data_IF_153064801071
#
_entry.id   IF_153064801071
#
_cell.length_a   1.000
_cell.length_b   1.000
_cell.length_c   1.000
_cell.angle_alpha   90.00
_cell.angle_beta   90.00
_cell.angle_gamma   90.00
#
_symmetry.space_group_name_H-M   'P 1'
#
loop_
_entity.id
_entity.type
_entity.pdbx_description
1 polymer ?
#
# COMPACT_ATOMS: atom_id res chain seq x y z
N UNK A 1 -39.17 1.07 -54.02
CA UNK A 1 -39.30 2.29 -53.20
C UNK A 1 -39.53 3.07 -55.00
N UNK A 2 -40.30 4.02 -55.35
CA UNK A 2 -40.35 4.95 -56.62
C UNK A 2 -39.45 5.85 -55.92
N UNK A 3 -38.36 6.01 -57.06
CA UNK A 3 -36.94 7.11 -56.86
C UNK A 3 -37.94 8.60 -56.99
N UNK A 4 -38.34 9.44 -55.87
CA UNK A 4 -38.59 10.37 -56.28
C UNK A 4 -37.70 11.16 -57.33
N UNK A 5 -38.45 12.33 -57.87
CA UNK A 5 -37.47 13.40 -58.53
C UNK A 5 -36.72 13.98 -57.99
N UNK A 6 -36.71 14.40 -56.57
CA UNK A 6 -35.83 14.91 -55.58
C UNK A 6 -34.53 13.77 -55.19
N UNK A 7 -34.63 13.02 -54.77
CA UNK A 7 -33.66 11.53 -54.84
C UNK A 7 -32.95 11.55 -55.55
N UNK A 8 -32.98 11.65 -57.06
CA UNK A 8 -32.18 11.51 -57.95
C UNK A 8 -31.84 13.22 -58.41
N UNK A 9 -32.52 14.02 -57.58
CA UNK A 9 -31.52 15.67 -57.42
C UNK A 9 -30.70 15.22 -56.50
N UNK A 10 -30.92 15.38 -55.34
CA UNK A 10 -29.48 14.83 -54.05
C UNK A 10 -28.58 14.26 -54.46
N UNK A 11 -28.30 12.97 -55.33
CA UNK A 11 -27.70 12.81 -55.50
C UNK A 11 -26.75 13.07 -56.66
N UNK A 12 -27.46 13.34 -57.64
CA UNK A 12 -26.33 14.26 -58.42
C UNK A 12 -25.92 15.75 -58.15
N UNK A 13 -26.56 16.09 -57.06
CA UNK A 13 -25.58 17.23 -55.99
C UNK A 13 -24.53 16.89 -55.02
N UNK A 14 -25.08 15.77 -54.82
CA UNK A 14 -23.63 14.83 -54.26
C UNK A 14 -22.52 14.29 -54.54
N UNK A 15 -22.93 13.82 -55.80
CA UNK A 15 -21.43 13.87 -56.57
C UNK A 15 -20.91 14.85 -57.46
N UNK A 16 -21.48 15.78 -57.54
CA UNK A 16 -20.61 17.25 -57.90
C UNK A 16 -19.89 17.76 -57.05
N UNK A 17 -20.72 17.68 -55.67
CA UNK A 17 -19.74 17.93 -54.28
C UNK A 17 -18.36 17.44 -54.02
N UNK A 18 -18.57 16.08 -54.22
CA UNK A 18 -17.85 15.39 -53.83
C UNK A 18 -16.64 15.37 -54.84
N UNK A 19 -17.19 15.40 -56.11
CA UNK A 19 -16.08 15.84 -57.47
C UNK A 19 -15.34 17.08 -56.99
N UNK A 20 -15.92 18.40 -55.94
CA UNK A 20 -15.50 19.68 -55.76
C UNK A 20 -14.22 18.93 -54.69
N UNK A 21 -14.78 18.60 -53.62
CA UNK A 21 -13.76 17.95 -52.74
C UNK A 21 -12.43 17.43 -53.07
N UNK A 22 -12.70 16.75 -54.17
CA UNK A 22 -11.79 15.89 -54.70
C UNK A 22 -10.88 16.63 -55.29
N UNK A 23 -11.38 17.42 -56.54
CA UNK A 23 -10.34 18.28 -57.05
C UNK A 23 -9.44 19.85 -56.23
N UNK A 24 -10.36 20.00 -55.01
CA UNK A 24 -9.18 21.01 -54.36
C UNK A 24 -8.41 20.05 -53.56
N UNK A 25 -8.80 19.12 -52.73
CA UNK A 25 -7.57 18.17 -52.17
C UNK A 25 -6.48 18.24 -53.37
N UNK A 26 -6.68 17.44 -54.77
CA UNK A 26 -5.97 17.24 -55.44
C UNK A 26 -5.00 18.60 -56.40
N UNK A 27 -5.21 19.53 -56.26
CA UNK A 27 -4.73 20.35 -56.32
C UNK A 27 -3.78 20.93 -54.87
N UNK A 28 -4.25 20.78 -53.67
CA UNK A 28 -3.41 20.94 -52.64
C UNK A 28 -2.48 20.34 -52.72
N UNK A 29 -2.47 18.83 -53.23
CA UNK A 29 -1.57 17.95 -53.01
C UNK A 29 -0.44 17.41 -54.45
N UNK A 30 -1.17 18.37 -55.44
CA UNK A 30 0.30 18.50 -56.15
C UNK A 30 1.45 19.78 -55.50
N UNK A 31 1.11 20.50 -54.87
CA UNK A 31 2.10 21.47 -53.85
C UNK A 31 2.76 20.81 -53.38
N UNK A 32 2.94 19.31 -52.67
CA UNK A 32 3.60 18.16 -52.16
C UNK A 32 3.96 16.97 -52.62
N UNK A 33 3.61 16.71 -53.97
CA UNK A 33 3.70 15.55 -54.67
C UNK A 33 2.72 15.46 -56.14
N UNK A 34 3.19 16.36 -57.10
CA UNK A 34 2.29 16.21 -58.00
C UNK A 34 2.26 15.30 -58.81
N UNK A 35 2.37 13.98 -58.87
CA UNK A 35 2.17 12.62 -58.94
C UNK A 35 0.60 12.06 -58.41
N UNK A 36 0.80 12.41 -56.86
CA UNK A 36 -0.39 12.46 -56.21
C UNK A 36 -1.22 13.01 -56.48
N UNK A 37 -0.98 14.69 -56.63
CA UNK A 37 -2.13 14.93 -57.41
C UNK A 37 -2.77 15.46 -58.01
N UNK A 38 -2.00 14.48 -59.60
CA UNK A 38 -2.44 14.13 -60.97
C UNK A 38 -3.50 13.22 -60.21
N UNK A 39 -3.36 11.56 -59.44
CA UNK A 39 -3.84 10.62 -59.30
C UNK A 39 -5.39 11.01 -58.86
N UNK A 40 -5.28 11.94 -57.50
CA UNK A 40 -6.32 11.87 -56.98
C UNK A 40 -7.47 12.95 -58.13
N UNK A 41 -6.96 14.08 -59.10
CA UNK A 41 -7.70 14.72 -59.86
C UNK A 41 -8.16 13.76 -61.52
N UNK A 42 -7.40 12.70 -61.53
CA UNK A 42 -8.22 11.57 -62.22
C UNK A 42 -8.92 11.03 -61.47
N UNK A 43 -9.06 10.35 -60.28
CA UNK A 43 -9.97 9.95 -59.46
C UNK A 43 -11.46 10.76 -59.35
N UNK A 44 -11.36 12.49 -59.61
CA UNK A 44 -12.59 13.02 -59.32
C UNK A 44 -13.12 13.20 -60.99
N UNK A 45 -12.22 12.97 -61.59
CA UNK A 45 -13.35 12.74 -63.36
C UNK A 45 -14.35 11.67 -63.27
N UNK A 46 -14.00 10.59 -62.51
CA UNK A 46 -14.97 9.70 -62.62
C UNK A 46 -16.43 10.37 -61.67
N UNK A 47 -16.90 11.43 -60.52
CA UNK A 47 -17.67 11.60 -60.39
C UNK A 47 -18.80 12.23 -61.24
N UNK A 48 -18.02 13.14 -62.56
CA UNK A 48 -18.50 13.90 -63.05
C UNK A 48 -19.23 12.95 -63.96
N UNK A 49 -20.93 13.74 -64.27
CA UNK A 49 -21.83 12.45 -64.78
C UNK A 49 -21.63 12.40 -66.51
N UNK A 50 -21.04 13.36 -67.46
CA UNK A 50 -20.79 13.50 -68.58
C UNK A 50 -19.83 12.92 -69.23
N UNK A 51 -18.64 12.27 -68.59
CA UNK A 51 -17.48 11.92 -67.93
C UNK A 51 -17.42 10.11 -68.17
N UNK A 52 -18.26 9.45 -67.05
CA UNK A 52 -19.41 8.60 -67.55
C UNK A 52 -20.15 8.06 -68.51
N UNK A 53 -20.56 9.05 -69.17
CA UNK A 53 -21.49 9.07 -70.22
C UNK A 53 -20.82 8.32 -71.28
N UNK A 54 -19.48 9.13 -71.79
CA UNK A 54 -18.49 8.99 -73.09
C UNK A 54 -17.07 7.35 -72.24
N UNK A 55 -17.81 7.19 -71.05
CA UNK A 55 -16.91 6.01 -70.96
C UNK A 55 -17.69 4.58 -71.13
N UNK A 56 -18.69 5.14 -70.70
CA UNK A 56 -19.90 3.93 -71.58
C UNK A 56 -19.91 3.77 -72.88
N UNK A 57 -20.08 4.81 -73.53
CA UNK A 57 -19.79 4.81 -74.69
C UNK A 57 -18.92 4.73 -75.93
N UNK A 58 -17.70 4.79 -75.08
CA UNK A 58 -16.57 4.44 -75.54
C UNK A 58 -16.15 2.81 -75.34
N UNK A 59 -15.98 2.45 -73.56
CA UNK A 59 -15.69 1.01 -73.51
C UNK A 59 -16.88 0.38 -72.99
N UNK A 60 -17.79 0.00 -73.41
CA UNK A 60 -18.70 -0.31 -72.91
C UNK A 60 -19.09 -0.81 -71.80
N UNK A 61 -18.39 -0.33 -70.46
CA UNK A 61 -18.27 -0.55 -69.07
C UNK A 61 -19.21 0.65 -68.88
N UNK A 62 -20.50 -0.28 -67.43
CA UNK A 62 -21.06 0.30 -66.58
C UNK A 62 -20.56 0.53 -65.19
N UNK A 63 -20.08 1.81 -65.38
CA UNK A 63 -19.63 2.11 -63.50
C UNK A 63 -20.56 2.65 -62.43
N UNK A 64 -21.16 1.38 -62.14
CA UNK A 64 -21.62 1.11 -60.76
C UNK A 64 -21.74 1.79 -59.54
N UNK A 65 -22.53 2.68 -59.16
CA UNK A 65 -21.86 3.54 -58.03
C UNK A 65 -21.01 3.21 -56.78
N UNK A 66 -21.17 1.50 -56.64
CA UNK A 66 -20.14 1.15 -55.28
C UNK A 66 -18.75 0.56 -56.00
N UNK A 67 -18.56 0.76 -57.79
CA UNK A 67 -17.22 0.95 -57.79
C UNK A 67 -16.84 2.01 -57.67
N UNK A 68 -17.60 2.94 -57.89
CA UNK A 68 -16.65 4.55 -57.96
C UNK A 68 -16.56 4.91 -56.69
N UNK A 69 -17.35 4.32 -55.25
CA UNK A 69 -16.67 4.38 -53.66
C UNK A 69 -15.40 3.24 -54.04
N UNK A 70 -15.34 2.22 -54.28
CA UNK A 70 -13.75 1.42 -54.43
C UNK A 70 -12.80 1.99 -54.75
N UNK A 71 -12.98 2.72 -56.40
CA UNK A 71 -12.08 3.17 -56.73
C UNK A 71 -11.50 4.83 -55.99
N UNK A 72 -12.35 5.32 -55.43
CA UNK A 72 -12.02 6.56 -54.69
C UNK A 72 -11.63 6.32 -53.80
N UNK A 73 -11.57 5.25 -52.70
CA UNK A 73 -11.15 4.97 -51.70
C UNK A 73 -9.69 4.53 -52.04
N UNK A 74 -9.31 3.83 -52.95
CA UNK A 74 -7.96 3.02 -53.48
C UNK A 74 -7.32 4.46 -53.79
N UNK A 75 -7.77 5.27 -54.66
CA UNK A 75 -7.20 6.48 -54.96
C UNK A 75 -6.48 7.37 -53.87
N UNK A 76 -7.52 7.41 -52.89
CA UNK A 76 -7.57 8.15 -51.73
C UNK A 76 -6.22 7.94 -50.55
N UNK A 77 -6.18 6.10 -50.79
CA UNK A 77 -5.26 5.53 -50.19
C UNK A 77 -3.54 5.48 -50.63
N UNK A 78 -3.72 5.63 -51.64
CA UNK A 78 -2.66 5.87 -52.73
C UNK A 78 -1.87 7.10 -52.43
N UNK A 79 -2.87 7.93 -52.39
CA UNK A 79 -2.24 9.62 -51.99
C UNK A 79 -2.03 10.02 -51.25
N UNK A 80 -2.48 9.16 -49.72
CA UNK A 80 -2.67 9.05 -48.54
C UNK A 80 -0.87 8.30 -48.17
N UNK A 81 -0.75 7.58 -49.40
CA UNK A 81 0.66 6.35 -48.76
C UNK A 81 1.47 6.81 -49.37
N UNK A 82 1.52 7.45 -50.68
CA UNK A 82 2.63 8.46 -50.99
C UNK A 82 2.76 10.26 -50.60
N UNK A 83 1.83 10.53 -49.66
CA UNK A 83 1.96 11.94 -49.08
C UNK A 83 2.63 11.51 -48.23
N UNK A 84 2.29 10.79 -46.90
CA UNK A 84 2.75 10.15 -46.20
C UNK A 84 4.78 10.29 -45.97
N UNK A 85 4.78 9.25 -47.11
CA UNK A 85 6.24 8.99 -47.49
C UNK A 85 6.92 10.25 -47.90
N UNK A 86 6.54 10.91 -48.74
CA UNK A 86 7.27 12.22 -48.94
C UNK A 86 7.64 13.08 -48.10
N UNK A 87 6.86 13.21 -47.28
CA UNK A 87 6.79 13.76 -46.11
C UNK A 87 8.10 13.45 -45.11
N UNK A 88 7.88 12.19 -45.28
CA UNK A 88 9.26 11.54 -43.86
C UNK A 88 10.16 11.56 -45.16
N UNK A 89 10.67 11.78 -45.92
CA UNK A 89 11.79 11.69 -47.02
C UNK A 89 12.48 13.48 -46.41
N UNK A 90 11.39 14.43 -46.95
CA UNK A 90 11.70 15.20 -46.24
C UNK A 90 12.34 15.73 -44.93
N UNK A 91 11.13 15.24 -43.99
CA UNK A 91 12.02 15.40 -42.57
C UNK A 91 13.11 14.43 -42.51
N UNK A 92 13.38 13.78 -42.75
CA UNK A 92 14.51 12.82 -42.53
C UNK A 92 15.95 14.04 -43.21
N UNK A 93 15.49 14.10 -44.09
CA UNK A 93 16.91 15.68 -45.23
C UNK A 93 17.30 16.73 -44.30
N UNK A 94 15.89 17.31 -43.53
CA UNK A 94 16.02 18.40 -43.01
C UNK A 94 16.70 17.88 -41.60
N UNK A 95 16.46 16.77 -41.03
CA UNK A 95 17.16 16.28 -40.03
C UNK A 95 18.64 15.76 -40.20
N UNK A 96 18.90 15.24 -41.26
CA UNK A 96 20.53 15.52 -41.44
C UNK A 96 21.11 16.56 -41.49
N UNK A 97 20.32 17.38 -42.75
CA UNK A 97 20.92 18.64 -42.81
C UNK A 97 21.25 19.61 -41.48
N UNK A 98 20.46 20.07 -40.72
CA UNK A 98 19.85 20.11 -39.45
C UNK A 98 21.41 19.54 -38.50
N UNK A 99 21.48 17.56 -38.29
CA UNK A 99 22.41 17.36 -37.70
C UNK A 99 24.23 17.69 -38.30
N UNK A 100 24.21 18.03 -39.49
CA UNK A 100 25.22 18.24 -40.39
C UNK A 100 25.72 19.56 -39.41
N UNK A 101 24.49 20.44 -39.72
CA UNK A 101 25.14 22.12 -39.50
C UNK A 101 25.49 22.25 -38.13
N UNK A 102 24.51 21.71 -37.08
CA UNK A 102 24.85 21.77 -35.55
C UNK A 102 26.65 20.68 -35.29
N UNK A 103 26.90 19.43 -35.68
CA UNK A 103 27.85 18.99 -36.01
C UNK A 103 28.90 19.91 -36.55
N UNK A 104 29.07 20.63 -37.46
CA UNK A 104 30.02 21.88 -37.99
C UNK A 104 29.76 22.65 -37.36
N UNK A 105 29.19 23.34 -36.68
CA UNK A 105 29.24 24.54 -35.16
C UNK A 105 29.49 23.97 -34.10
N UNK A 106 29.24 22.61 -33.92
CA UNK A 106 30.19 22.28 -33.02
C UNK A 106 32.01 21.55 -33.10
N UNK A 107 32.01 21.48 -34.24
CA UNK A 107 33.53 20.98 -34.80
C UNK A 107 34.43 22.40 -34.75
N UNK A 108 33.33 23.82 -35.13
CA UNK A 108 33.69 24.81 -34.96
C UNK A 108 34.64 25.12 -33.47
N UNK A 109 33.30 25.18 -32.82
CA UNK A 109 33.61 25.67 -31.37
C UNK A 109 34.26 25.06 -30.69
N UNK A 110 35.18 23.77 -31.05
CA UNK A 110 36.30 22.91 -30.36
C UNK A 110 37.42 23.34 -30.96
N UNK A 111 37.65 23.56 -32.14
CA UNK A 111 38.78 24.64 -32.98
C UNK A 111 38.90 25.66 -32.42
N UNK A 112 37.80 26.50 -32.53
CA UNK A 112 38.08 27.92 -31.37
C UNK A 112 38.91 27.79 -29.66
N UNK A 113 37.98 26.72 -29.23
CA UNK A 113 38.24 26.22 -27.96
C UNK A 113 39.70 25.33 -27.85
N UNK A 114 40.41 24.94 -28.92
CA UNK A 114 41.87 24.60 -28.95
C UNK A 114 42.46 25.69 -28.76
N UNK A 115 42.20 26.85 -30.08
CA UNK A 115 42.93 27.66 -30.61
C UNK A 115 43.24 28.72 -28.67
N UNK A 116 42.13 28.54 -28.09
CA UNK A 116 42.15 29.41 -26.85
C UNK A 116 42.82 28.54 -25.69
N UNK A 117 42.74 27.56 -25.86
CA UNK A 117 43.51 26.63 -24.34
C UNK A 117 44.98 26.62 -24.85
N UNK A 118 45.41 26.79 -26.12
CA UNK A 118 46.93 26.82 -26.85
C UNK A 118 47.58 28.08 -26.32
N UNK A 119 46.55 29.42 -26.53
CA UNK A 119 47.13 30.82 -26.07
C UNK A 119 46.91 30.70 -24.32
N UNK A 120 46.09 30.50 -24.02
CA UNK A 120 45.59 30.77 -22.28
C UNK A 120 45.60 29.62 -21.48
N UNK A 121 46.11 28.61 -21.59
CA UNK A 121 46.13 27.34 -20.73
C UNK A 121 46.02 27.64 -19.14
N UNK A 122 46.93 28.69 -19.15
CA UNK A 122 47.78 28.53 -17.94
C UNK A 122 46.77 29.46 -16.75
N UNK A 123 46.03 30.66 -17.80
CA UNK A 123 44.80 31.50 -16.91
C UNK A 123 43.94 30.32 -16.78
N UNK A 124 43.55 29.94 -17.51
CA UNK A 124 42.52 29.05 -17.68
C UNK A 124 42.47 27.95 -16.48
N UNK A 125 43.97 27.26 -16.09
CA UNK A 125 44.18 26.45 -14.92
C UNK A 125 43.87 27.59 -13.55
N UNK A 126 44.38 28.55 -13.39
CA UNK A 126 44.60 29.64 -12.30
C UNK A 126 43.20 30.11 -12.16
N UNK A 127 41.98 30.56 -12.99
CA UNK A 127 40.64 30.66 -13.26
C UNK A 127 40.01 29.03 -12.50
N UNK A 128 40.18 28.28 -12.94
CA UNK A 128 39.40 27.24 -12.14
C UNK A 128 40.05 27.14 -10.62
N UNK A 129 41.78 27.06 -10.65
CA UNK A 129 42.39 27.15 -9.24
C UNK A 129 41.43 28.01 -8.04
N UNK A 130 41.02 29.16 -8.79
CA UNK A 130 40.70 30.45 -7.84
C UNK A 130 38.78 30.02 -7.34
N UNK A 131 38.14 29.66 -8.75
CA UNK A 131 36.65 28.93 -8.59
C UNK A 131 36.83 28.35 -7.22
N UNK A 132 37.71 26.76 -7.85
CA UNK A 132 37.90 25.91 -6.86
C UNK A 132 38.05 26.56 -4.80
N UNK A 133 39.31 27.31 -5.22
CA UNK A 133 39.34 28.26 -3.79
C UNK A 133 38.07 29.05 -3.03
N UNK A 134 37.62 29.75 -4.04
CA UNK A 134 35.96 30.35 -3.54
C UNK A 134 35.33 29.18 -3.44
N UNK A 135 35.81 27.67 -3.08
CA UNK A 135 34.43 26.63 -3.12
C UNK A 135 32.68 26.69 -4.25
N UNK A 136 33.23 27.59 -5.26
CA UNK A 136 32.22 27.73 -6.57
C UNK A 136 33.09 26.54 -7.38
N UNK A 137 32.54 25.19 -7.02
CA UNK A 137 32.88 24.16 -7.75
C UNK A 137 32.20 23.98 -9.38
N UNK A 138 30.88 24.45 -8.80
CA UNK A 138 29.71 24.27 -10.46
C UNK A 138 30.45 25.43 -11.11
N UNK A 139 30.87 26.43 -10.80
CA UNK A 139 31.49 27.34 -11.71
C UNK A 139 32.47 26.82 -12.24
N UNK A 140 33.74 26.46 -11.26
CA UNK A 140 34.95 25.58 -11.99
C UNK A 140 34.81 24.39 -12.60
N UNK A 141 32.94 23.60 -12.49
CA UNK A 141 33.32 22.73 -13.44
C UNK A 141 32.90 22.76 -14.82
N UNK A 142 31.85 23.79 -14.74
CA UNK A 142 31.78 25.00 -15.77
C UNK A 142 32.52 25.03 -16.99
N UNK A 143 33.39 25.95 -16.18
CA UNK A 143 34.54 26.27 -16.98
C UNK A 143 35.58 25.09 -17.18
N UNK A 144 36.04 24.08 -17.11
CA UNK A 144 36.76 23.09 -16.83
C UNK A 144 36.04 22.12 -18.04
N UNK A 145 34.74 22.06 -18.07
CA UNK A 145 33.98 21.31 -18.82
C UNK A 145 33.83 22.03 -20.26
N UNK A 146 34.19 23.38 -20.49
CA UNK A 146 33.77 23.83 -22.20
C UNK A 146 35.61 24.18 -22.74
N UNK A 147 36.62 23.44 -21.56
CA UNK A 147 37.63 23.17 -22.55
C UNK A 147 38.18 21.78 -22.23
N UNK A 148 37.02 21.02 -21.61
CA UNK A 148 37.94 19.70 -21.91
C UNK A 148 37.63 18.52 -23.16
N UNK A 149 38.42 17.57 -23.31
CA UNK A 149 39.19 16.70 -24.21
C UNK A 149 39.43 17.81 -25.83
N UNK A 150 40.06 18.69 -25.13
CA UNK A 150 40.41 19.99 -26.47
C UNK A 150 41.38 19.82 -26.59
N UNK A 151 42.46 18.90 -26.04
CA UNK A 151 43.60 18.74 -26.01
C UNK A 151 44.51 19.23 -24.95
N UNK A 152 44.20 19.52 -23.78
CA UNK A 152 45.09 19.56 -22.44
C UNK A 152 44.81 18.49 -21.21
N UNK A 153 45.85 18.02 -21.25
CA UNK A 153 45.35 16.64 -20.29
C UNK A 153 45.79 17.81 -18.42
N UNK A 154 46.06 18.52 -18.48
CA UNK A 154 46.38 19.44 -17.43
C UNK A 154 44.81 20.06 -16.82
N UNK A 155 44.32 20.36 -17.96
CA UNK A 155 42.92 20.39 -17.89
C UNK A 155 41.64 19.45 -17.41
N UNK A 156 42.01 18.67 -18.01
CA UNK A 156 41.10 17.22 -17.57
C UNK A 156 41.29 16.89 -16.56
N UNK A 157 42.82 16.92 -15.94
CA UNK A 157 43.18 16.65 -14.62
C UNK A 157 42.38 17.17 -13.62
N UNK A 158 42.75 18.70 -13.67
CA UNK A 158 42.47 19.73 -13.07
C UNK A 158 41.02 19.60 -12.30
N UNK A 159 40.13 19.42 -13.98
CA UNK A 159 38.44 19.16 -13.97
C UNK A 159 37.92 17.48 -12.77
N UNK A 160 39.00 16.91 -13.11
CA UNK A 160 38.93 15.89 -12.20
C UNK A 160 38.98 15.97 -10.54
N UNK A 161 40.12 16.62 -11.13
CA UNK A 161 40.14 16.93 -9.25
C UNK A 161 38.97 17.91 -8.72
N UNK A 162 38.52 19.25 -9.12
CA UNK A 162 37.37 19.79 -8.98
C UNK A 162 36.38 18.98 -8.82
N UNK A 163 36.31 17.90 -9.75
CA UNK A 163 34.76 16.58 -9.21
C UNK A 163 34.99 16.30 -7.92
N UNK A 164 36.22 15.64 -7.85
CA UNK A 164 37.07 14.96 -6.49
C UNK A 164 36.15 15.57 -5.07
N UNK A 165 36.80 17.21 -5.16
CA UNK A 165 36.64 17.96 -4.46
C UNK A 165 35.33 18.50 -4.07
N UNK A 166 34.64 18.24 -4.91
CA UNK A 166 33.04 18.61 -4.93
C UNK A 166 32.05 17.78 -4.36
N UNK A 167 32.20 16.53 -4.84
CA UNK A 167 32.15 15.24 -4.00
C UNK A 167 32.39 15.23 -2.02
N UNK A 168 33.35 15.67 -1.91
CA UNK A 168 33.66 15.45 -0.90
C UNK A 168 33.34 16.78 -0.01
N UNK A 169 33.06 18.00 -0.46
CA UNK A 169 32.23 18.93 -0.16
C UNK A 169 31.11 18.95 0.05
N UNK A 170 30.69 18.51 -1.25
CA UNK A 170 28.90 17.87 -0.75
C UNK A 170 28.68 16.99 0.40
N UNK A 171 29.55 16.01 0.68
CA UNK A 171 29.44 15.09 1.65
C UNK A 171 29.45 15.22 3.16
N UNK A 172 30.84 16.52 3.20
CA UNK A 172 30.71 17.18 4.23
C UNK A 172 29.65 18.35 4.79
N UNK A 173 28.81 19.00 3.61
CA UNK A 173 27.42 19.73 3.91
C UNK A 173 26.33 18.40 4.96
N UNK A 174 26.37 17.56 3.52
CA UNK A 174 25.19 16.59 3.90
C UNK A 174 25.43 16.13 5.46
N UNK A 175 26.52 15.38 5.88
CA UNK A 175 26.94 15.18 6.96
C UNK A 175 26.79 16.39 8.19
N UNK A 176 27.00 17.76 7.43
CA UNK A 176 26.92 19.08 8.79
C UNK A 176 25.58 19.10 8.72
N UNK A 177 24.60 18.71 7.63
CA UNK A 177 22.67 18.80 7.99
C UNK A 177 22.27 17.51 8.66
N UNK A 178 22.53 16.28 8.13
CA UNK A 178 22.53 15.32 9.00
C UNK A 178 22.77 15.43 10.77
N UNK A 179 23.51 15.73 10.73
CA UNK A 179 23.94 16.24 12.43
C UNK A 179 22.94 17.40 12.86
N UNK A 180 22.80 18.26 12.38
CA UNK A 180 22.11 19.25 12.84
C UNK A 180 20.36 18.64 13.11
N UNK A 181 20.23 17.96 11.65
CA UNK A 181 19.10 17.20 11.78
C UNK A 181 19.05 16.37 13.46
N UNK A 182 19.82 15.51 13.46
CA UNK A 182 20.08 14.71 14.61
C UNK A 182 19.80 15.61 15.96
N UNK A 183 20.19 16.41 16.18
CA UNK A 183 19.65 17.21 17.09
C UNK A 183 18.63 17.43 17.56
N UNK A 184 17.74 17.41 16.74
CA UNK A 184 16.06 17.93 16.56
C UNK A 184 15.41 16.34 16.60
N UNK A 185 15.62 15.42 16.25
CA UNK A 185 15.48 13.87 16.52
C UNK A 185 15.03 13.77 18.33
N UNK A 186 13.57 13.15 18.53
CA UNK A 186 13.43 12.61 19.80
C UNK A 186 14.45 11.46 20.32
N UNK A 187 14.90 11.60 21.22
CA UNK A 187 15.33 10.40 21.73
C UNK A 187 14.77 9.03 21.82
N UNK A 188 13.54 9.05 22.20
CA UNK A 188 12.44 7.80 22.00
C UNK A 188 12.20 7.34 20.16
N UNK A 189 12.39 8.29 19.02
CA UNK A 189 11.73 7.87 18.26
C UNK A 189 13.48 7.30 17.66
N UNK A 190 13.24 6.16 17.98
CA UNK A 190 14.76 5.16 17.63
C UNK A 190 14.27 5.02 16.06
N UNK A 191 13.35 5.28 15.46
CA UNK A 191 13.08 5.31 13.90
C UNK A 191 13.75 6.12 13.12
N UNK A 192 14.10 7.56 13.41
CA UNK A 192 14.48 8.58 13.17
C UNK A 192 15.64 8.57 13.71
N UNK A 193 16.00 7.98 14.46
CA UNK A 193 17.54 8.09 14.76
C UNK A 193 18.06 6.78 13.80
N UNK A 194 17.78 5.75 14.10
CA UNK A 194 17.97 4.63 12.77
C UNK A 194 18.94 5.31 11.41
N UNK A 195 17.36 5.80 11.08
CA UNK A 195 17.65 6.17 9.36
C UNK A 195 18.73 7.37 9.60
N UNK A 196 18.80 8.54 10.38
CA UNK A 196 19.83 9.64 10.53
C UNK A 196 21.55 8.91 10.45
N UNK A 197 21.63 8.21 11.65
CA UNK A 197 22.39 7.51 11.61
C UNK A 197 23.01 6.43 11.07
N UNK A 198 22.02 5.89 9.76
CA UNK A 198 22.56 5.06 8.89
C UNK A 198 23.36 6.00 7.56
N UNK A 199 22.49 6.71 7.16
CA UNK A 199 23.00 8.02 6.37
C UNK A 199 24.50 8.80 6.51
N UNK A 200 24.68 8.68 7.88
CA UNK A 200 25.73 9.22 8.19
C UNK A 200 27.02 8.15 8.69
N UNK A 201 26.38 7.02 8.46
CA UNK A 201 27.41 6.00 8.64
C UNK A 201 27.94 6.09 6.84
N UNK A 202 27.15 5.92 5.83
CA UNK A 202 27.54 5.61 4.29
C UNK A 202 28.37 6.94 3.93
N UNK A 203 28.57 8.12 4.83
CA UNK A 203 29.64 9.33 4.58
C UNK A 203 30.75 8.86 5.56
N UNK A 204 30.80 8.28 6.63
CA UNK A 204 31.55 7.75 7.96
C UNK A 204 31.40 6.75 8.46
N UNK A 205 32.54 5.92 9.01
CA UNK A 205 32.16 4.42 9.37
C UNK A 205 31.82 4.72 10.63
N UNK A 206 32.80 5.93 11.46
CA UNK A 206 32.54 5.98 12.89
C UNK A 206 30.91 6.26 13.43
N UNK A 207 29.75 6.05 12.73
CA UNK A 207 28.45 6.66 13.35
C UNK A 207 27.62 4.60 12.72
N UNK A 208 28.46 4.02 12.21
CA UNK A 208 27.93 2.86 11.97
C UNK A 208 27.65 2.21 13.46
N UNK A 209 28.30 2.33 14.68
CA UNK A 209 27.54 1.62 15.91
C UNK A 209 26.41 2.33 16.40
N UNK A 210 26.78 3.43 16.10
CA UNK A 210 25.29 4.52 16.41
C UNK A 210 23.93 3.46 15.38
N UNK A 211 23.90 3.49 14.40
CA UNK A 211 23.26 2.89 13.18
C UNK A 211 22.60 1.53 13.73
N UNK A 212 23.81 0.66 13.83
CA UNK A 212 23.36 -0.59 14.24
C UNK A 212 22.44 -0.71 16.05
N UNK A 213 23.13 0.07 16.56
CA UNK A 213 22.31 0.27 17.97
C UNK A 213 20.90 0.91 17.47
N UNK A 214 20.77 1.79 17.03
CA UNK A 214 19.42 2.30 16.59
C UNK A 214 18.30 1.52 15.65
N UNK A 215 18.80 0.80 15.22
CA UNK A 215 18.47 0.16 14.01
C UNK A 215 17.63 -0.98 15.25
N UNK A 216 18.17 -1.85 16.03
CA UNK A 216 18.16 -2.80 16.89
C UNK A 216 16.83 -2.39 18.08
N UNK A 217 17.01 -0.65 18.71
CA UNK A 217 16.23 -0.75 19.32
C UNK A 217 14.92 0.12 18.53
N UNK A 218 14.71 0.08 17.05
CA UNK A 218 13.71 0.77 16.71
C UNK A 218 12.87 -0.92 16.19
N UNK A 219 14.04 -2.31 15.82
CA UNK A 219 13.53 -3.22 16.04
C UNK A 219 12.68 -3.64 17.35
N UNK A 220 13.33 -3.47 18.39
CA UNK A 220 12.42 -3.87 19.30
C UNK A 220 11.58 -3.08 20.18
N UNK A 221 11.46 -1.78 19.72
CA UNK A 221 9.94 -1.17 20.19
C UNK A 221 9.23 -1.41 18.74
N UNK A 222 9.01 -1.79 17.88
CA UNK A 222 8.11 -2.59 17.35
C UNK A 222 7.77 -3.62 16.98
N UNK A 223 8.46 -4.60 17.82
CA UNK A 223 8.26 -6.02 18.38
C UNK A 223 7.62 -5.80 19.68
N UNK A 224 8.01 -4.87 20.35
CA UNK A 224 7.39 -4.71 22.13
C UNK A 224 5.79 -4.57 21.73
N UNK A 225 5.70 -3.11 20.76
CA UNK A 225 4.41 -2.49 20.38
C UNK A 225 3.39 -3.67 19.93
N UNK A 226 3.76 -4.46 18.72
CA UNK A 226 2.91 -5.61 18.15
C UNK A 226 2.59 -6.60 19.78
N UNK A 227 3.46 -6.98 20.63
CA UNK A 227 3.58 -7.82 21.59
C UNK A 227 2.12 -7.48 22.96
N UNK A 228 2.36 -5.81 22.85
CA UNK A 228 1.60 -5.41 23.36
C UNK A 228 0.07 -4.94 22.85
N UNK A 229 0.24 -4.90 21.93
CA UNK A 229 -1.47 -5.16 20.69
C UNK A 229 -2.05 -6.16 20.77
N UNK A 230 -1.13 -7.52 20.82
CA UNK A 230 -1.13 -8.97 20.69
C UNK A 230 -2.36 -9.15 22.34
N UNK A 231 -1.16 -8.80 23.34
CA UNK A 231 -2.03 -8.90 24.50
C UNK A 231 -2.97 -8.43 25.03
N UNK A 232 -3.43 -7.05 24.49
CA UNK A 232 -4.59 -6.18 24.46
C UNK A 232 -5.44 -7.06 23.84
N UNK A 233 -5.55 -7.90 22.62
CA UNK A 233 -6.32 -8.40 21.37
C UNK A 233 -6.83 -8.99 22.32
N UNK A 234 -5.71 -10.15 22.64
CA UNK A 234 -6.09 -11.37 23.26
C UNK A 234 -6.68 -11.20 24.97
N UNK A 235 -6.72 -10.00 25.37
CA UNK A 235 -7.21 -10.30 26.67
C UNK A 235 -8.98 -9.54 26.54
N UNK A 236 -8.95 -8.69 25.25
CA UNK A 236 -10.25 -8.43 24.73
C UNK A 236 -11.28 -9.54 24.37
N UNK A 237 -10.61 -10.62 23.51
CA UNK A 237 -10.94 -11.60 23.51
C UNK A 237 -11.79 -12.74 24.16
N UNK A 238 -10.73 -12.74 25.57
CA UNK A 238 -10.78 -13.87 26.27
C UNK A 238 -12.45 -12.67 27.06
N UNK A 239 -12.33 -11.46 27.36
CA UNK A 239 -13.13 -11.33 28.37
C UNK A 239 -14.75 -11.26 27.53
N UNK A 240 -14.49 -10.83 25.87
CA UNK A 240 -16.06 -11.34 25.09
C UNK A 240 -16.45 -12.68 25.30
N UNK A 241 -15.40 -13.55 25.57
CA UNK A 241 -15.96 -15.05 25.63
C UNK A 241 -16.19 -15.29 27.08
N UNK A 242 -16.56 -14.39 28.41
CA UNK A 242 -16.22 -14.98 29.02
C UNK A 242 -15.08 -15.03 29.98
N UNK A 243 -14.19 -15.56 29.88
CA UNK A 243 -12.97 -16.16 30.37
C UNK A 243 -12.12 -14.95 31.03
N UNK A 244 -12.61 -13.98 31.51
CA UNK A 244 -11.85 -13.26 32.47
C UNK A 244 -13.55 -12.71 33.43
N UNK A 245 -12.57 -12.01 34.56
CA UNK A 245 -13.97 -11.40 35.93
C UNK A 245 -14.78 -10.52 34.98
N UNK A 246 -16.35 -10.78 34.78
CA UNK A 246 -16.77 -9.58 34.51
C UNK A 246 -17.79 -9.63 35.50
N UNK A 247 -18.19 -8.05 35.57
CA UNK A 247 -18.37 -7.60 36.80
C UNK A 247 -20.33 -7.18 35.75
N UNK A 248 -21.32 -7.35 37.02
CA UNK A 248 -22.50 -6.99 36.74
C UNK A 248 -23.28 -6.20 38.29
N UNK A 249 -23.91 -5.10 37.84
CA UNK A 249 -25.07 -4.70 39.11
C UNK A 249 -25.86 -4.93 38.91
N UNK A 250 -27.33 -5.17 39.35
CA UNK A 250 -28.12 -5.50 39.45
C UNK A 250 -29.22 -4.74 40.73
N UNK A 251 -30.31 -4.42 41.48
CA UNK A 251 -31.25 -4.15 41.79
C UNK A 251 -31.83 -5.21 42.04
N UNK A 252 -31.84 -5.66 43.58
CA UNK A 252 -32.87 -6.69 44.22
C UNK A 252 -34.40 -5.68 44.20
N UNK A 253 -35.51 -6.56 43.80
CA UNK A 253 -36.76 -5.55 43.71
C UNK A 253 -37.77 -5.29 44.97
N UNK A 254 -36.94 -6.68 45.88
CA UNK A 254 -37.70 -6.59 46.95
C UNK A 254 -37.10 -5.85 48.20
N UNK A 255 -35.78 -5.31 48.18
CA UNK A 255 -35.05 -4.17 48.90
C UNK A 255 -35.14 -2.81 48.25
N UNK A 256 -35.02 -3.06 47.44
CA UNK A 256 -34.31 -1.47 46.46
C UNK A 256 -32.73 -1.52 46.79
N UNK A 257 -32.21 -2.45 46.47
CA UNK A 257 -30.59 -2.45 47.25
C UNK A 257 -29.84 -3.01 45.77
N UNK A 258 -28.72 -2.81 45.71
CA UNK A 258 -28.11 -3.18 44.98
C UNK A 258 -27.35 -4.39 45.40
N UNK A 259 -27.38 -5.27 44.23
CA UNK A 259 -26.80 -6.59 43.97
C UNK A 259 -25.39 -6.49 43.36
N UNK A 260 -24.24 -7.14 43.53
CA UNK A 260 -23.36 -7.13 42.87
C UNK A 260 -22.71 -8.84 42.55
N UNK A 261 -22.34 -8.83 41.59
CA UNK A 261 -21.93 -9.96 40.75
C UNK A 261 -20.40 -9.91 39.98
N UNK A 262 -19.46 -10.95 40.31
CA UNK A 262 -18.40 -10.96 39.59
C UNK A 262 -18.66 -12.28 39.11
N UNK A 263 -17.91 -12.65 37.77
CA UNK A 263 -18.28 -14.01 37.26
C UNK A 263 -17.35 -14.22 36.08
N UNK A 264 -17.12 -15.47 36.13
CA UNK A 264 -15.82 -16.14 35.00
C UNK A 264 -16.40 -17.63 34.57
N UNK A 265 -16.37 -18.09 33.19
CA UNK A 265 -16.43 -18.84 32.68
C UNK A 265 -15.34 -19.78 32.81
N UNK A 266 -15.32 -21.22 32.79
CA UNK A 266 -14.52 -22.06 32.44
C UNK A 266 -13.38 -22.10 31.31
N UNK A 267 -12.32 -21.69 31.58
CA UNK A 267 -11.00 -21.89 30.79
C UNK A 267 -11.30 -23.40 29.43
N UNK A 268 -11.60 -24.49 30.36
CA UNK A 268 -11.78 -25.56 29.14
C UNK A 268 -13.54 -25.44 29.04
N UNK A 269 -13.83 -26.67 28.12
CA UNK A 269 -15.07 -26.82 27.81
C UNK A 269 -15.65 -28.67 28.20
N UNK A 270 -16.74 -29.14 28.32
CA UNK A 270 -17.65 -29.96 28.26
C UNK A 270 -18.50 -30.10 27.66
N UNK A 271 -18.70 -31.47 26.84
CA UNK A 271 -19.68 -31.85 26.23
C UNK A 271 -20.49 -33.15 27.01
N UNK A 272 -21.72 -33.22 27.83
CA UNK A 272 -22.16 -33.87 28.39
C UNK A 272 -23.06 -35.23 27.23
N UNK A 273 -23.61 -36.26 28.02
CA UNK A 273 -24.40 -36.78 27.34
C UNK A 273 -26.34 -36.62 27.23
N UNK A 274 -27.06 -36.97 26.42
CA UNK A 274 -28.43 -36.55 26.84
C UNK A 274 -28.93 -36.72 28.06
N UNK A 275 -29.41 -36.41 28.71
CA UNK A 275 -30.33 -35.04 27.87
C UNK A 275 -29.40 -33.36 27.52
N UNK A 276 -27.84 -33.69 28.53
CA UNK A 276 -27.68 -32.49 28.91
C UNK A 276 -26.44 -31.68 27.11
N UNK A 277 -26.70 -32.17 26.36
CA UNK A 277 -25.73 -32.17 24.95
C UNK A 277 -25.62 -30.72 24.74
N UNK A 278 -24.41 -30.88 24.09
CA UNK A 278 -23.99 -29.60 23.90
C UNK A 278 -22.28 -29.13 24.20
N UNK A 279 -21.61 -28.20 23.70
CA UNK A 279 -20.26 -27.96 24.28
C UNK A 279 -20.70 -26.64 24.81
N UNK A 280 -20.07 -26.71 26.53
CA UNK A 280 -20.57 -25.68 27.31
C UNK A 280 -19.40 -25.68 28.36
N UNK A 281 -19.30 -24.36 29.14
CA UNK A 281 -18.55 -24.03 30.53
C UNK A 281 -19.05 -24.05 31.27
N UNK A 282 -18.75 -24.05 32.43
CA UNK A 282 -19.19 -23.38 34.18
C UNK A 282 -19.29 -22.18 33.88
N UNK A 283 -19.90 -21.92 34.86
CA UNK A 283 -19.63 -20.50 35.79
C UNK A 283 -19.22 -20.48 36.86
N UNK A 284 -18.15 -19.79 37.33
CA UNK A 284 -17.66 -19.29 38.64
C UNK A 284 -18.43 -17.79 39.19
N UNK A 285 -19.07 -17.63 40.41
CA UNK A 285 -19.91 -16.52 40.39
C UNK A 285 -19.54 -16.12 41.93
N UNK A 286 -19.30 -15.06 42.40
CA UNK A 286 -19.42 -14.47 43.67
C UNK A 286 -20.45 -13.63 43.24
N UNK A 287 -20.84 -13.31 44.40
CA UNK A 287 -22.22 -11.93 44.16
C UNK A 287 -22.23 -11.97 46.06
N UNK A 288 -22.33 -10.83 46.05
CA UNK A 288 -23.01 -9.84 47.49
C UNK A 288 -24.34 -9.46 47.27
N UNK A 289 -24.97 -9.98 47.90
CA UNK A 289 -26.70 -9.90 47.72
C UNK A 289 -27.23 -9.53 49.32
N UNK A 290 -27.60 -8.10 49.20
CA UNK A 290 -28.38 -7.43 50.37
C UNK A 290 -29.25 -8.22 50.99
N UNK A 291 -29.72 -9.02 51.44
CA UNK A 291 -30.69 -9.58 51.87
C UNK A 291 -29.42 -11.16 52.59
N UNK A 292 -28.69 -11.60 51.32
CA UNK A 292 -28.41 -13.29 51.74
C UNK A 292 -26.46 -12.71 52.01
N UNK A 293 -25.81 -12.02 52.23
CA UNK A 293 -24.63 -11.81 52.50
C UNK A 293 -24.36 -12.05 51.21
N UNK A 294 -22.74 -12.42 51.25
CA UNK A 294 -21.70 -13.03 50.19
C UNK A 294 -21.72 -14.51 49.63
N UNK A 295 -21.87 -14.67 48.36
CA UNK A 295 -22.11 -15.94 47.98
C UNK A 295 -20.90 -16.70 47.11
N UNK A 296 -20.36 -17.55 46.70
CA UNK A 296 -19.46 -17.94 45.88
C UNK A 296 -20.48 -19.23 45.23
N UNK A 297 -20.64 -19.70 44.03
CA UNK A 297 -21.09 -20.53 43.31
C UNK A 297 -20.49 -20.55 42.04
N UNK A 298 -20.67 -22.50 42.12
CA UNK A 298 -20.19 -22.82 40.26
C UNK A 298 -21.60 -23.11 39.62
N UNK A 299 -22.10 -22.71 38.41
CA UNK A 299 -22.85 -23.24 37.69
C UNK A 299 -22.59 -23.50 36.84
N UNK A 300 -23.47 -24.93 36.08
CA UNK A 300 -23.56 -25.33 34.42
C UNK A 300 -24.55 -25.05 33.46
N UNK A 301 -24.80 -25.04 32.27
CA UNK A 301 -26.33 -24.71 31.67
C UNK A 301 -26.81 -25.66 31.31
N UNK A 302 -26.33 -26.23 30.89
CA UNK A 302 -26.94 -27.88 30.88
C UNK A 302 -26.52 -29.35 31.67
N UNK A 303 -27.09 -29.66 33.17
CA UNK A 303 -26.16 -30.51 33.89
C UNK A 303 -26.88 -30.13 35.11
N UNK A 304 -26.90 -31.60 35.60
CA UNK A 304 -27.45 -31.77 37.22
C UNK A 304 -26.13 -32.22 37.93
N UNK A 305 -25.31 -31.59 39.11
CA UNK A 305 -24.54 -31.94 39.60
C UNK A 305 -25.32 -32.79 40.77
N UNK A 306 -24.67 -34.06 41.19
CA UNK A 306 -25.03 -34.73 42.39
C UNK A 306 -23.83 -34.16 43.70
N UNK A 307 -25.21 -33.93 44.59
CA UNK A 307 -24.77 -33.79 46.04
C UNK A 307 -25.15 -35.28 46.81
N UNK A 308 -24.24 -35.95 47.75
CA UNK A 308 -24.61 -37.31 48.45
C UNK A 308 -25.91 -36.50 49.78
N UNK A 309 -26.51 -37.36 50.23
CA UNK A 309 -27.38 -37.29 50.57
C UNK A 309 -26.84 -36.66 52.04
N UNK A 310 -25.74 -36.79 52.88
CA UNK A 310 -25.10 -36.66 54.08
C UNK A 310 -24.18 -35.59 54.16
N UNK A 311 -23.61 -35.49 52.79
CA UNK A 311 -22.36 -35.20 52.20
C UNK A 311 -22.35 -34.18 51.01
N UNK A 312 -22.38 -32.82 50.96
CA UNK A 312 -21.94 -32.26 49.60
C UNK A 312 -20.77 -31.83 49.55
N UNK A 313 -19.73 -32.10 48.47
CA UNK A 313 -18.53 -31.53 48.60
C UNK A 313 -18.11 -31.08 46.82
N UNK A 314 -17.34 -30.34 46.64
CA UNK A 314 -16.26 -29.80 45.87
C UNK A 314 -14.86 -29.94 45.73
N UNK A 315 -14.21 -30.36 45.05
CA UNK A 315 -12.38 -30.77 44.96
C UNK A 315 -12.33 -29.09 44.43
N UNK A 316 -11.20 -28.48 45.48
CA UNK A 316 -10.87 -26.73 44.99
C UNK A 316 -9.67 -26.90 44.97
N UNK A 317 -8.86 -26.66 44.00
CA UNK A 317 -7.42 -26.25 43.98
C UNK A 317 -7.01 -24.72 43.41
N UNK A 318 -6.02 -23.98 44.34
CA UNK A 318 -5.86 -22.62 43.73
C UNK A 318 -4.43 -22.54 43.29
N UNK A 319 -4.49 -22.59 42.07
CA UNK A 319 -2.75 -22.37 41.27
C UNK A 319 -2.30 -23.74 41.62
N UNK A 320 -1.08 -23.63 42.03
CA UNK A 320 -0.04 -24.74 42.66
C UNK A 320 -0.27 -25.39 43.71
N UNK A 321 -1.25 -24.73 44.71
CA UNK A 321 -1.65 -25.28 46.05
C UNK A 321 -1.94 -26.54 45.77
N UNK A 322 -2.14 -27.31 47.33
CA UNK A 322 -2.86 -28.46 47.70
C UNK A 322 -4.31 -28.15 47.11
N UNK A 323 -4.70 -29.92 46.61
CA UNK A 323 -6.56 -29.82 46.40
C UNK A 323 -6.90 -30.00 47.72
N UNK A 324 -7.94 -29.25 47.91
CA UNK A 324 -9.03 -29.77 49.01
C UNK A 324 -10.65 -29.74 48.44
N UNK A 325 -11.01 -30.67 49.79
CA UNK A 325 -12.54 -30.52 49.55
C UNK A 325 -12.98 -29.18 50.26
N UNK A 326 -14.08 -28.96 49.40
CA UNK A 326 -14.60 -27.82 50.64
C UNK A 326 -16.43 -28.10 50.21
N UNK A 327 -16.87 -27.99 51.83
CA UNK A 327 -18.47 -28.22 51.49
C UNK A 327 -18.72 -27.27 50.40
N UNK A 328 -20.15 -27.92 50.17
CA UNK A 328 -21.15 -27.43 49.17
C UNK A 328 -22.30 -27.37 50.05
N UNK A 329 -23.65 -26.48 49.04
CA UNK A 329 -24.86 -26.50 49.27
C UNK A 329 -25.43 -26.77 47.89
N UNK A 330 -26.61 -27.24 47.97
CA UNK A 330 -27.87 -26.57 46.68
C UNK A 330 -28.56 -25.47 47.23
N UNK A 331 -29.17 -24.37 46.01
CA UNK A 331 -30.04 -24.05 46.50
C UNK A 331 -31.22 -23.90 47.13
N UNK A 332 -32.12 -23.06 47.96
CA UNK A 332 -33.62 -23.32 48.01
C UNK A 332 -34.10 -23.37 47.35
N UNK A 333 -34.35 -23.24 46.10
CA UNK A 333 -35.32 -23.71 44.98
C UNK A 333 -35.00 -24.95 44.31
N UNK A 334 -34.39 -25.91 45.25
CA UNK A 334 -34.16 -26.96 44.40
C UNK A 334 -33.28 -27.48 42.86
N UNK A 335 -33.26 -25.78 42.45
CA UNK A 335 -31.82 -26.39 41.39
C UNK A 335 -30.74 -26.59 41.15
N UNK A 336 -31.00 -27.95 40.32
CA UNK A 336 -30.37 -28.97 40.12
C UNK A 336 -28.46 -28.48 39.43
N UNK A 337 -28.54 -26.91 38.78
CA UNK A 337 -27.66 -26.72 38.00
C UNK A 337 -26.81 -25.52 38.22
N UNK A 338 -25.90 -25.37 40.05
CA UNK A 338 -25.59 -24.94 40.71
C UNK A 338 -24.99 -25.26 42.13
N UNK A 339 -24.48 -25.28 42.58
CA UNK A 339 -23.27 -25.49 44.26
C UNK A 339 -23.15 -23.83 44.61
N UNK A 340 -23.59 -23.91 45.86
CA UNK A 340 -22.96 -23.00 46.49
C UNK A 340 -21.88 -23.57 47.36
N UNK A 341 -20.69 -23.12 47.44
CA UNK A 341 -19.07 -22.91 48.31
C UNK A 341 -19.51 -22.50 49.28
N UNK A 342 -19.30 -23.23 49.93
CA UNK A 342 -19.36 -23.06 51.47
C UNK A 342 -18.20 -22.10 51.81
N UNK A 343 -18.39 -21.29 52.95
CA UNK A 343 -17.31 -20.37 53.43
C UNK A 343 -16.72 -19.62 52.28
N UNK A 344 -17.40 -18.43 51.86
CA UNK A 344 -17.64 -17.19 50.63
C UNK A 344 -15.85 -16.95 51.21
N UNK A 345 -15.90 -16.32 52.19
CA UNK A 345 -14.63 -15.13 52.55
C UNK A 345 -13.74 -15.56 52.50
N UNK A 346 -13.55 -17.31 52.99
CA UNK A 346 -12.16 -17.63 52.76
C UNK A 346 -11.84 -18.21 50.94
N UNK A 347 -12.58 -18.44 50.67
CA UNK A 347 -12.53 -18.75 48.86
C UNK A 347 -12.16 -17.54 48.65
N UNK A 348 -13.15 -16.59 48.66
CA UNK A 348 -12.71 -14.97 47.94
C UNK A 348 -10.95 -14.82 48.19
N UNK A 349 -10.74 -14.76 49.81
CA UNK A 349 -9.39 -14.27 50.59
C UNK A 349 -8.65 -15.22 48.88
N UNK A 350 -8.51 -16.36 49.34
CA UNK A 350 -7.43 -17.57 48.18
C UNK A 350 -7.08 -17.37 46.56
N UNK A 351 -8.72 -16.27 46.38
CA UNK A 351 -8.84 -16.51 44.49
C UNK A 351 -8.35 -14.78 44.38
N UNK A 352 -7.92 -14.16 45.74
CA UNK A 352 -7.31 -12.78 45.46
C UNK A 352 -5.81 -12.86 45.26
N UNK A 353 -5.10 -13.86 45.47
CA UNK A 353 -3.68 -14.47 45.92
C UNK A 353 -3.40 -15.53 44.77
N UNK A 354 -4.65 -15.62 43.58
CA UNK A 354 -3.99 -16.58 43.01
C UNK A 354 -4.61 -16.47 41.57
N UNK A 355 -3.70 -17.07 40.39
CA UNK A 355 -4.14 -16.64 38.94
C UNK A 355 -5.06 -17.57 38.54
N UNK A 356 -5.07 -19.24 39.30
CA UNK A 356 -6.13 -20.20 38.70
C UNK A 356 -6.49 -20.56 40.23
N UNK A 357 -8.24 -21.00 39.71
CA UNK A 357 -8.77 -22.16 40.10
C UNK A 357 -9.40 -23.59 39.87
N UNK A 358 -8.86 -24.53 39.82
CA UNK A 358 -9.70 -25.65 39.24
C UNK A 358 -10.89 -26.24 40.64
N UNK A 359 -12.39 -26.42 40.14
CA UNK A 359 -13.20 -27.20 40.84
C UNK A 359 -13.36 -28.25 40.46
N UNK A 360 -13.36 -29.48 40.97
CA UNK A 360 -13.65 -30.84 40.48
C UNK A 360 -15.70 -30.73 41.37
N UNK A 361 -16.21 -31.56 40.24
CA UNK A 361 -17.47 -31.70 40.98
C UNK A 361 -18.28 -32.66 39.83
N UNK A 362 -19.25 -33.53 40.78
CA UNK A 362 -19.86 -34.75 40.58
C UNK A 362 -21.20 -34.18 39.42
N UNK A 363 -21.12 -34.82 38.37
CA UNK A 363 -22.42 -34.77 37.35
C UNK A 363 -23.41 -36.01 37.14
N UNK A 364 -24.40 -35.83 37.29
CA UNK A 364 -25.40 -37.19 37.37
C UNK A 364 -25.38 -37.78 35.50
N UNK A 365 -24.56 -38.89 35.78
CA UNK A 365 -24.34 -39.77 34.91
C UNK A 365 -23.38 -39.69 34.06
N UNK A 366 -22.33 -38.14 34.17
CA UNK A 366 -20.83 -37.90 33.57
C UNK A 366 -20.09 -38.45 34.69
N UNK A 367 -19.63 -38.33 35.76
CA UNK A 367 -19.21 -38.32 37.43
C UNK A 367 -18.42 -37.17 37.64
N UNK A 368 -17.42 -37.09 37.96
CA UNK A 368 -16.45 -35.83 38.43
C UNK A 368 -16.02 -35.14 36.87
N UNK A 369 -15.97 -34.21 36.73
CA UNK A 369 -15.40 -33.20 35.96
C UNK A 369 -14.95 -32.13 36.44
N UNK A 370 -13.75 -31.63 36.26
CA UNK A 370 -13.09 -30.72 36.46
C UNK A 370 -13.06 -29.62 35.85
N UNK A 371 -13.18 -28.45 36.19
CA UNK A 371 -13.47 -26.83 35.54
C UNK A 371 -12.48 -25.96 36.20
N UNK A 372 -11.28 -25.40 35.23
CA UNK A 372 -10.18 -24.52 35.18
C UNK A 372 -11.02 -22.88 34.79
N UNK A 373 -10.85 -22.40 36.04
CA UNK A 373 -10.80 -20.96 35.75
C UNK A 373 -9.53 -20.12 35.73
N UNK A 374 -9.83 -19.31 34.91
CA UNK A 374 -8.83 -17.91 35.30
C UNK A 374 -9.47 -16.81 36.24
N UNK A 375 -8.24 -16.67 37.53
CA UNK A 375 -9.14 -15.81 38.68
C UNK A 375 -8.23 -14.80 38.44
N UNK A 376 -7.17 -14.42 37.59
CA UNK A 376 -6.56 -13.52 37.65
C UNK A 376 -7.15 -12.08 37.40
N UNK A 377 -6.60 -11.13 38.31
CA UNK A 377 -7.14 -9.62 38.27
C UNK A 377 -8.71 -9.75 38.92
N UNK A 378 -9.08 -10.57 40.08
CA UNK A 378 -10.09 -10.44 40.52
C UNK A 378 -10.17 -9.08 41.50
N UNK A 379 -10.98 -8.21 40.79
CA UNK A 379 -11.27 -6.75 41.69
C UNK A 379 -12.58 -6.76 42.86
N UNK A 380 -12.84 -7.38 43.49
CA UNK A 380 -13.54 -8.09 44.18
C UNK A 380 -13.79 -7.06 45.82
N UNK A 381 -14.28 -5.81 46.02
CA UNK A 381 -14.07 -5.35 47.17
C UNK A 381 -15.18 -5.45 48.70
#
# INVERSE_FOLDING_TARGET
>A
MADSKVGVFFKTAAMWLLCVIFVIIGLAGMFTSFLAGCVLLLAACIFVPQFNRKIKDKLNVTVTPGARAVIAVVCLGLFFYTGSKSLDADRAQHQVQKALADQQKAEQAQKKNREDVAANKDAILVEMQSLTAKQDYSGAIALGSKYSNVGSLEIDQALSQVHAKKVDADKQQLKATLLISLGNIKQDDYKGLASTYSQLASIDQAYQPNADKFSKLSDQQVQEQKAREHAISEKARRQSMGLTWNYADSEDNMSGKLVRQAYVMSINTVDFNFPYRGVQRATLTIRKHPRWGTSVYVAIKKGQFVCGYDDCDVGVKFSKGNSRRMSASEPDDHSSNLLFISNASSFITQARKSDKVYIEASFYQEGSRVFEFDISDLEWK
#
